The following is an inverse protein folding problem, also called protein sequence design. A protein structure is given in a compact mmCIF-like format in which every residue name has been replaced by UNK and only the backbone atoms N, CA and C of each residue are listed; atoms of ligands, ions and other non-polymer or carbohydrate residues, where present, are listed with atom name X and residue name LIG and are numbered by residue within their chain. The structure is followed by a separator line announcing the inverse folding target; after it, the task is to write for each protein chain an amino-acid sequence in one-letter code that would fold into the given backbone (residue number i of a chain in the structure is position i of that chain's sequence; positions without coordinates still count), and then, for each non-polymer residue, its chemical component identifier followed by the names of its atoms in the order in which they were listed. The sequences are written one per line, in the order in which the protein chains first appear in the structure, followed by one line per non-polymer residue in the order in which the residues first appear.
data_IF_531372056461
#
_entry.id   IF_531372056461
#
_cell.length_a   1.000
_cell.length_b   1.000
_cell.length_c   1.000
_cell.angle_alpha   90.00
_cell.angle_beta   90.00
_cell.angle_gamma   90.00
#
_symmetry.space_group_name_H-M   'P 1'
#
loop_
_entity.id
_entity.type
_entity.pdbx_description
1 polymer ?
#
# COMPACT_ATOMS: atom_id res chain seq x y z
N UNK A 1 -15.38 -8.52 -39.27
CA UNK A 1 -14.47 -8.86 -37.85
C UNK A 1 -15.38 -8.49 -36.77
N UNK A 2 -15.41 -10.03 -35.90
CA UNK A 2 -16.40 -10.15 -34.48
C UNK A 2 -15.47 -9.09 -33.59
N UNK A 3 -16.37 -8.27 -32.91
CA UNK A 3 -15.94 -7.62 -32.02
C UNK A 3 -16.48 -8.10 -30.53
N UNK A 4 -15.34 -8.80 -29.74
CA UNK A 4 -15.26 -9.33 -28.78
C UNK A 4 -15.15 -8.03 -27.54
N UNK A 5 -16.62 -8.09 -27.04
CA UNK A 5 -16.20 -7.26 -25.84
C UNK A 5 -15.80 -7.65 -24.53
N UNK A 6 -14.82 -7.16 -23.89
CA UNK A 6 -14.27 -8.11 -22.82
C UNK A 6 -14.99 -6.99 -21.06
N UNK A 7 -15.81 -7.36 -20.90
CA UNK A 7 -16.14 -6.41 -19.56
C UNK A 7 -15.31 -6.71 -18.22
N UNK A 8 -14.68 -5.82 -17.66
CA UNK A 8 -13.71 -6.37 -16.33
C UNK A 8 -14.13 -5.37 -15.39
N UNK A 9 -15.01 -6.05 -13.71
CA UNK A 9 -15.32 -5.28 -13.58
C UNK A 9 -14.57 -5.78 -11.95
N UNK A 10 -13.68 -4.07 -11.75
CA UNK A 10 -12.57 -4.40 -10.60
C UNK A 10 -13.34 -3.77 -9.19
N UNK A 11 -13.26 -5.04 -8.70
CA UNK A 11 -13.59 -4.37 -7.00
C UNK A 11 -12.39 -4.17 -6.59
N UNK A 12 -12.78 -3.35 -6.19
CA UNK A 12 -11.90 -2.70 -4.93
C UNK A 12 -12.26 -3.03 -3.32
N UNK A 13 -11.04 -4.18 -3.01
CA UNK A 13 -11.30 -4.83 -1.80
C UNK A 13 -10.32 -4.41 -0.74
N UNK A 14 -11.08 -4.07 0.47
CA UNK A 14 -10.78 -3.65 1.60
C UNK A 14 -9.09 -4.39 2.11
N UNK A 15 -9.28 -5.47 2.26
CA UNK A 15 -8.51 -6.84 2.65
C UNK A 15 -7.93 -7.40 1.76
N UNK A 16 -6.21 -6.96 1.86
CA UNK A 16 -5.26 -8.23 0.60
C UNK A 16 -4.64 -8.83 1.35
N UNK A 17 -3.56 -9.87 0.20
CA UNK A 17 -2.91 -10.68 0.90
C UNK A 17 -1.72 -10.43 0.69
N UNK A 18 -1.22 -10.98 1.52
CA UNK A 18 0.47 -10.58 1.34
C UNK A 18 1.03 -9.76 0.07
N UNK A 19 0.85 -10.98 -1.46
CA UNK A 19 1.09 -10.48 -2.59
C UNK A 19 0.65 -9.27 -3.13
N UNK A 20 -0.63 -9.16 -2.80
CA UNK A 20 -1.65 -7.96 -3.34
C UNK A 20 -1.00 -6.79 -2.77
N UNK A 21 -0.98 -7.02 -1.19
CA UNK A 21 -0.47 -5.82 -0.29
C UNK A 21 0.75 -4.89 -0.66
N UNK A 22 1.93 -6.16 -1.35
CA UNK A 22 2.85 -5.85 -1.98
C UNK A 22 3.10 -4.91 -3.44
N UNK A 23 2.24 -5.70 -4.18
CA UNK A 23 1.78 -5.26 -5.37
C UNK A 23 1.19 -3.77 -5.01
N UNK A 24 0.01 -3.73 -4.51
CA UNK A 24 -0.25 -2.55 -3.93
C UNK A 24 0.43 -1.00 -3.35
N UNK A 25 1.71 -1.44 -2.56
CA UNK A 25 2.97 -0.73 -2.40
C UNK A 25 3.70 -0.39 -3.48
N UNK A 26 3.92 -1.05 -4.52
CA UNK A 26 4.47 -1.15 -5.71
C UNK A 26 6.22 -2.42 -5.04
N UNK A 27 6.29 -2.40 -3.64
CA UNK A 27 6.89 -3.20 -3.67
C UNK A 27 7.29 -4.77 -3.90
N UNK A 28 8.46 -5.20 -4.33
CA UNK A 28 8.46 -7.06 -3.96
C UNK A 28 8.05 -7.48 -2.84
N UNK A 29 7.49 -8.84 -3.08
CA UNK A 29 7.30 -9.25 -1.63
C UNK A 29 8.44 -9.75 -0.21
N UNK A 30 9.38 -10.32 -1.09
CA UNK A 30 10.09 -10.00 -0.42
C UNK A 30 10.67 -9.18 0.92
N UNK A 31 10.86 -7.78 0.09
CA UNK A 31 11.02 -6.60 1.16
C UNK A 31 10.04 -5.97 1.48
N UNK A 32 8.47 -6.38 1.10
CA UNK A 32 7.21 -5.92 1.83
C UNK A 32 7.27 -5.93 3.01
N UNK A 33 7.78 -7.36 3.27
CA UNK A 33 7.90 -7.77 5.08
C UNK A 33 9.00 -6.75 6.08
N UNK A 34 9.94 -6.62 5.27
CA UNK A 34 11.03 -5.72 5.75
C UNK A 34 10.84 -4.57 5.91
N UNK A 35 9.82 -3.92 5.10
CA UNK A 35 9.85 -2.19 4.20
C UNK A 35 8.57 -2.11 5.51
N UNK A 36 6.99 -2.67 5.47
CA UNK A 36 6.15 -2.73 5.59
C UNK A 36 5.92 -2.86 7.16
N UNK A 37 5.52 -1.92 8.18
CA UNK A 37 5.78 -1.82 9.46
C UNK A 37 4.09 -2.32 9.98
N UNK A 38 3.55 -2.25 8.63
CA UNK A 38 1.51 -2.93 9.09
C UNK A 38 1.47 -4.38 9.63
N UNK A 39 0.87 -4.47 10.29
CA UNK A 39 0.68 -6.38 11.31
C UNK A 39 -0.41 -6.66 9.98
N UNK A 40 -0.13 -7.82 9.76
CA UNK A 40 -1.63 -8.47 9.15
C UNK A 40 -2.84 -8.41 10.44
N UNK A 41 -4.37 -8.90 9.93
CA UNK A 41 -4.85 -8.66 10.68
C UNK A 41 -5.67 -10.12 9.90
N UNK A 42 -5.68 -10.89 11.23
CA UNK A 42 -5.91 -12.20 11.31
C UNK A 42 -7.81 -12.39 11.13
N UNK A 43 -8.01 -12.51 10.13
CA UNK A 43 -9.84 -12.10 9.65
C UNK A 43 -10.01 -13.68 10.35
N UNK A 44 -9.79 -14.84 9.81
CA UNK A 44 -9.91 -16.01 10.08
C UNK A 44 -8.68 -16.88 10.25
N UNK A 45 -8.85 -18.13 11.10
CA UNK A 45 -7.33 -18.81 11.64
C UNK A 45 -6.76 -19.46 10.37
N UNK A 46 -5.76 -18.97 10.37
CA UNK A 46 -4.38 -18.88 9.06
C UNK A 46 -4.95 -18.07 8.03
N UNK A 47 -5.95 -17.46 7.82
CA UNK A 47 -5.98 -16.28 6.88
C UNK A 47 -5.33 -14.37 7.54
N UNK A 48 -4.07 -13.89 6.83
CA UNK A 48 -3.86 -13.14 7.22
C UNK A 48 -3.69 -12.22 6.27
N UNK A 49 -4.62 -11.02 6.30
CA UNK A 49 -4.63 -10.15 5.62
C UNK A 49 -4.26 -8.56 6.13
N UNK A 50 -4.05 -7.66 4.88
CA UNK A 50 -4.10 -6.50 5.49
C UNK A 50 -4.84 -5.64 4.90
N UNK A 51 -5.01 -5.03 6.19
CA UNK A 51 -6.33 -3.60 5.53
C UNK A 51 -5.77 -2.44 4.48
N UNK A 52 -6.42 -2.00 3.03
CA UNK A 52 -5.44 -0.97 2.80
C UNK A 52 -5.60 -0.08 3.31
N UNK A 53 -6.27 0.65 4.63
CA UNK A 53 -6.39 1.81 4.65
C UNK A 53 -5.02 1.73 5.88
N UNK A 54 -4.50 1.00 6.76
CA UNK A 54 -3.29 1.06 7.27
C UNK A 54 -2.14 1.05 6.16
N UNK A 55 -2.24 0.51 5.10
CA UNK A 55 -1.23 0.63 4.16
C UNK A 55 -1.73 1.80 3.31
N UNK A 56 -2.06 2.69 3.33
CA UNK A 56 -2.52 3.87 2.86
C UNK A 56 -2.05 4.94 3.97
N UNK A 57 -2.12 5.11 5.24
CA UNK A 57 -2.01 5.58 6.42
C UNK A 57 -0.16 5.45 6.20
N UNK A 58 0.38 4.58 6.12
CA UNK A 58 1.72 4.12 6.31
C UNK A 58 2.34 4.27 5.18
N UNK A 59 1.73 4.44 3.97
CA UNK A 59 2.38 5.48 2.69
C UNK A 59 2.33 6.63 2.98
N UNK A 60 0.97 7.60 3.73
CA UNK A 60 1.18 8.37 3.82
C UNK A 60 2.06 9.32 4.79
N UNK A 61 2.63 8.62 5.65
CA UNK A 61 3.70 8.31 6.70
C UNK A 61 4.87 8.54 6.25
N UNK A 62 5.06 7.70 5.30
CA UNK A 62 6.25 7.47 4.56
C UNK A 62 6.62 8.91 3.50
N UNK A 63 5.41 9.59 3.53
CA UNK A 63 5.29 10.68 2.11
C UNK A 63 5.55 11.98 3.56
N UNK A 64 4.62 12.01 4.20
CA UNK A 64 4.89 12.92 5.34
C UNK A 64 6.09 12.97 5.89
N UNK A 65 6.82 11.94 6.49
CA UNK A 65 8.58 12.19 6.95
C UNK A 65 9.45 12.66 5.92
N UNK A 66 9.09 12.22 4.98
CA UNK A 66 9.78 12.80 3.63
C UNK A 66 9.70 14.38 3.39
N UNK A 67 8.50 14.58 3.83
CA UNK A 67 8.28 16.14 3.68
C UNK A 67 8.60 16.91 4.55
N UNK A 68 8.62 16.39 5.67
CA UNK A 68 9.16 17.07 7.13
C UNK A 68 10.37 17.75 7.04
N UNK A 69 10.87 16.69 6.15
CA UNK A 69 12.37 16.82 6.08
C UNK A 69 12.95 18.05 4.71
N UNK A 70 11.87 18.94 3.58
CA UNK A 70 12.51 18.96 2.98
C UNK A 70 11.81 20.66 2.33
N UNK A 71 10.59 20.34 3.10
CA UNK A 71 10.16 21.66 2.93
C UNK A 71 10.11 22.85 3.81
N UNK A 72 10.79 22.71 5.74
CA UNK A 72 10.83 23.69 6.03
C UNK A 72 12.26 24.22 6.23
N UNK A 73 12.97 23.15 6.13
CA UNK A 73 14.67 23.24 6.12
C UNK A 73 15.00 24.14 5.06
N UNK A 74 14.23 24.37 4.02
CA UNK A 74 14.89 25.56 2.61
C UNK A 74 14.42 26.81 2.96
N UNK A 75 13.39 27.36 3.25
CA UNK A 75 12.45 28.47 4.13
C UNK A 75 13.25 29.19 5.28
N UNK A 76 14.20 28.17 6.35
CA UNK A 76 14.76 28.52 7.25
C UNK A 76 15.68 29.49 7.16
N UNK A 77 16.59 29.41 5.89
CA UNK A 77 18.21 30.06 5.37
C UNK A 77 18.39 31.38 4.50
N UNK A 78 16.52 32.22 4.57
CA UNK A 78 17.21 33.18 3.85
C UNK A 78 16.55 33.95 4.46
#
# INVERSE_FOLDING_TARGET
MSTTNLNISVIEKRMFKETEAASYAGLPVKHFKIACPVQPIQLRQGVLLWDKRDLDLWIDDVKTGTQATTHDAILARL
#
